data_IF_211462132749
#
_entry.id   IF_211462132749
#
_cell.length_a   1.000
_cell.length_b   1.000
_cell.length_c   1.000
_cell.angle_alpha   90.00
_cell.angle_beta   90.00
_cell.angle_gamma   90.00
#
_symmetry.space_group_name_H-M   'P 1'
#
loop_
_entity.id
_entity.type
_entity.pdbx_description
1 polymer ?
#
# COMPACT_ATOMS: atom_id res chain seq x y z
N UNK A 1 -35.06 2.10 12.11
CA UNK A 1 -33.85 2.26 10.94
C UNK A 1 -32.52 2.04 11.22
N UNK A 2 -32.07 0.85 10.79
CA UNK A 2 -30.65 0.46 11.28
C UNK A 2 -29.66 0.93 10.35
N UNK A 3 -28.44 1.46 10.88
CA UNK A 3 -27.48 2.29 10.15
C UNK A 3 -26.32 1.41 10.21
N UNK A 4 -25.75 0.91 9.26
CA UNK A 4 -24.40 0.07 8.59
C UNK A 4 -23.20 0.94 8.28
N UNK A 5 -22.34 0.27 9.01
CA UNK A 5 -20.99 0.95 8.70
C UNK A 5 -20.04 -0.11 7.47
N UNK A 6 -19.89 0.05 6.62
CA UNK A 6 -19.01 -0.85 5.66
C UNK A 6 -17.10 -0.98 6.51
N UNK A 7 -17.44 -2.14 6.90
CA UNK A 7 -15.88 -2.85 7.92
C UNK A 7 -15.21 -3.07 6.49
N UNK A 8 -15.28 -4.50 5.88
CA UNK A 8 -14.13 -4.43 4.59
C UNK A 8 -14.47 -5.17 3.49
N UNK A 9 -13.76 -5.99 3.13
CA UNK A 9 -14.48 -7.29 1.82
C UNK A 9 -14.01 -8.83 2.57
N UNK A 10 -15.02 -10.02 2.86
CA UNK A 10 -14.74 -10.95 3.12
C UNK A 10 -14.01 -11.75 2.86
N UNK A 11 -13.16 -12.70 3.68
CA UNK A 11 -12.22 -13.57 3.20
C UNK A 11 -12.07 -14.22 2.05
N UNK A 12 -13.43 -14.78 1.84
CA UNK A 12 -13.96 -14.81 -0.19
C UNK A 12 -14.00 -14.57 -1.19
N UNK A 13 -13.81 -12.74 -0.70
CA UNK A 13 -13.50 -12.07 -2.06
C UNK A 13 -15.04 -11.71 -2.75
N UNK A 14 -16.24 -12.53 -1.95
CA UNK A 14 -17.51 -12.59 -3.02
C UNK A 14 -18.75 -11.75 -2.17
N UNK A 15 -18.04 -11.38 -0.26
CA UNK A 15 -19.19 -10.15 0.32
C UNK A 15 -18.36 -9.27 0.84
N UNK A 16 -18.86 -7.98 1.02
CA UNK A 16 -18.62 -7.19 1.99
C UNK A 16 -19.34 -7.46 3.31
N UNK A 17 -18.18 -6.98 4.85
CA UNK A 17 -18.47 -7.20 5.92
C UNK A 17 -19.29 -5.82 6.27
N UNK A 18 -20.16 -5.35 6.63
CA UNK A 18 -21.50 -4.54 7.38
C UNK A 18 -21.24 -4.77 9.02
N UNK A 19 -20.90 -3.51 9.72
CA UNK A 19 -21.13 -3.20 11.24
C UNK A 19 -22.62 -2.80 11.45
N UNK A 20 -23.44 -2.75 12.50
CA UNK A 20 -24.07 -1.97 12.67
C UNK A 20 -23.83 -1.37 13.97
N UNK A 21 -24.49 -0.25 14.87
CA UNK A 21 -24.34 0.41 15.96
C UNK A 21 -24.56 -0.40 16.83
N UNK A 22 -24.24 -1.70 17.29
CA UNK A 22 -24.24 -2.46 18.27
C UNK A 22 -23.13 -3.47 18.04
N UNK A 23 -22.72 -3.92 16.74
CA UNK A 23 -21.45 -4.37 16.61
C UNK A 23 -21.20 -5.88 16.17
N UNK A 24 -22.67 -6.23 15.65
CA UNK A 24 -23.08 -7.04 14.76
C UNK A 24 -22.83 -7.05 13.15
N UNK A 25 -22.34 -8.01 12.72
CA UNK A 25 -21.59 -7.97 11.55
C UNK A 25 -22.67 -9.05 10.82
N UNK A 26 -22.91 -7.87 9.74
CA UNK A 26 -23.79 -8.65 8.55
C UNK A 26 -22.45 -8.58 7.07
N UNK A 27 -23.25 -10.33 6.23
CA UNK A 27 -22.32 -10.20 5.21
C UNK A 27 -23.26 -10.00 3.77
N UNK A 28 -23.38 -8.72 3.12
CA UNK A 28 -23.28 -8.29 1.88
C UNK A 28 -23.00 -8.76 0.64
N UNK A 29 -23.48 -9.88 -0.13
CA UNK A 29 -22.86 -10.81 -1.37
C UNK A 29 -22.44 -9.24 -2.09
N UNK A 30 -21.21 -9.10 -2.83
CA UNK A 30 -20.67 -8.59 -3.64
C UNK A 30 -21.11 -8.92 -5.28
N UNK A 31 -22.09 -8.91 -5.51
CA UNK A 31 -22.71 -9.22 -6.67
C UNK A 31 -22.66 -8.17 -8.05
N UNK A 32 -23.12 -8.80 -9.36
CA UNK A 32 -22.94 -8.05 -10.51
C UNK A 32 -23.89 -7.00 -10.45
N UNK A 33 -24.85 -6.44 -9.66
CA UNK A 33 -26.06 -5.65 -9.36
C UNK A 33 -25.21 -4.70 -8.66
N UNK A 34 -25.10 -4.91 -7.37
CA UNK A 34 -24.42 -3.97 -6.85
C UNK A 34 -22.54 -3.39 -7.26
N UNK A 35 -22.00 -4.37 -8.30
CA UNK A 35 -20.83 -3.81 -9.01
C UNK A 35 -21.27 -3.21 -10.02
N UNK A 36 -22.19 -2.69 -10.23
CA UNK A 36 -23.17 -2.25 -11.30
C UNK A 36 -23.33 -0.59 -10.93
N UNK A 37 -23.84 -1.02 -9.51
CA UNK A 37 -24.11 0.37 -9.21
C UNK A 37 -23.66 1.34 -8.84
N UNK A 38 -22.18 0.24 -8.09
CA UNK A 38 -21.37 1.47 -7.44
C UNK A 38 -20.13 2.32 -8.70
N UNK A 39 -20.50 1.27 -10.12
CA UNK A 39 -19.08 1.72 -11.10
C UNK A 39 -20.62 2.69 -11.41
N UNK A 40 -22.05 2.71 -11.63
CA UNK A 40 -22.68 3.83 -11.76
C UNK A 40 -22.58 4.92 -11.29
N UNK A 41 -22.16 4.74 -9.87
CA UNK A 41 -22.49 5.74 -9.28
C UNK A 41 -20.61 6.84 -9.11
N UNK A 42 -19.41 6.18 -9.25
CA UNK A 42 -18.22 6.17 -9.88
C UNK A 42 -18.50 7.29 -10.83
N UNK A 43 -19.40 6.11 -12.27
CA UNK A 43 -19.45 7.32 -13.49
C UNK A 43 -19.93 8.55 -12.90
N UNK A 44 -21.25 8.61 -12.44
CA UNK A 44 -22.57 9.62 -12.09
C UNK A 44 -21.19 10.95 -11.50
N UNK A 45 -20.31 10.63 -10.25
CA UNK A 45 -19.55 11.46 -9.56
C UNK A 45 -18.58 11.95 -10.78
N UNK A 46 -17.82 11.33 -11.33
CA UNK A 46 -16.97 11.73 -12.66
C UNK A 46 -18.01 12.78 -13.56
N UNK A 47 -18.82 12.08 -14.06
CA UNK A 47 -19.93 12.88 -15.47
C UNK A 47 -20.22 14.10 -14.96
N UNK A 48 -20.57 14.23 -13.07
CA UNK A 48 -20.73 15.61 -12.75
C UNK A 48 -20.19 16.77 -12.81
N UNK A 49 -18.62 15.83 -12.26
CA UNK A 49 -17.78 16.76 -12.50
C UNK A 49 -17.34 17.55 -14.01
N UNK A 50 -17.46 16.45 -14.60
CA UNK A 50 -17.32 16.49 -16.49
C UNK A 50 -18.43 17.37 -17.33
N UNK A 51 -19.78 17.90 -16.31
CA UNK A 51 -20.40 18.49 -17.70
C UNK A 51 -20.23 19.83 -17.59
N UNK A 52 -19.15 20.14 -18.03
CA UNK A 52 -18.68 21.30 -18.95
C UNK A 52 -17.39 20.96 -19.68
N UNK A 53 -18.16 20.61 -21.17
CA UNK A 53 -17.65 20.75 -22.33
C UNK A 53 -16.30 19.42 -22.94
N UNK A 54 -16.83 18.76 -23.51
CA UNK A 54 -16.03 17.79 -24.53
C UNK A 54 -14.63 18.90 -24.34
N UNK A 55 -13.72 18.73 -23.56
CA UNK A 55 -12.50 19.32 -23.45
C UNK A 55 -11.32 18.19 -23.87
N UNK A 56 -10.80 17.77 -25.02
CA UNK A 56 -9.76 17.21 -24.87
C UNK A 56 -8.75 17.72 -23.47
N UNK A 57 -8.38 16.45 -23.21
CA UNK A 57 -7.46 16.51 -21.98
C UNK A 57 -5.63 17.19 -22.28
N UNK A 58 -5.36 18.01 -21.90
CA UNK A 58 -4.04 18.68 -22.37
C UNK A 58 -2.95 17.02 -22.10
N UNK A 59 -2.16 16.58 -23.09
CA UNK A 59 -0.64 15.78 -22.54
C UNK A 59 -0.33 15.92 -21.16
N UNK A 60 -0.58 16.99 -20.52
CA UNK A 60 0.10 17.24 -19.08
C UNK A 60 -1.40 16.47 -18.14
N UNK A 61 -2.20 16.91 -18.34
CA UNK A 61 -2.92 16.60 -17.50
C UNK A 61 -3.36 14.68 -17.21
N UNK A 62 -3.46 14.65 -19.11
CA UNK A 62 -3.35 12.84 -19.16
C UNK A 62 -2.16 12.24 -18.78
N UNK A 63 -0.96 12.87 -18.57
CA UNK A 63 0.04 12.23 -17.76
C UNK A 63 0.01 12.34 -16.34
N UNK A 64 -0.52 13.43 -15.89
CA UNK A 64 -1.06 13.99 -14.18
C UNK A 64 -2.12 12.45 -13.63
N UNK A 65 -3.06 12.50 -14.57
CA UNK A 65 -3.90 10.95 -14.55
C UNK A 65 -3.29 9.51 -14.06
N UNK A 66 -2.34 9.55 -15.53
CA UNK A 66 -1.67 8.27 -15.36
C UNK A 66 -1.03 8.05 -14.14
N UNK A 67 -0.08 9.28 -13.72
CA UNK A 67 0.84 8.93 -12.82
C UNK A 67 0.14 9.05 -11.37
N UNK A 68 -1.24 9.31 -11.03
CA UNK A 68 -2.26 9.08 -10.16
C UNK A 68 -2.66 7.88 -9.92
N UNK A 69 -2.56 7.20 -10.95
CA UNK A 69 -2.81 5.45 -10.96
C UNK A 69 -3.69 5.15 -12.09
N UNK A 70 -4.32 6.06 -12.65
CA UNK A 70 -5.30 5.63 -13.76
C UNK A 70 -4.52 4.83 -15.21
N UNK A 71 -5.38 3.97 -15.86
CA UNK A 71 -4.58 3.03 -16.95
C UNK A 71 -5.30 4.34 -18.05
N UNK A 72 -4.42 4.16 -19.32
CA UNK A 72 -4.90 4.91 -20.70
C UNK A 72 -6.52 4.66 -20.77
N UNK A 73 -6.87 3.57 -20.60
CA UNK A 73 -8.49 2.97 -20.88
C UNK A 73 -9.37 3.66 -20.20
N UNK A 74 -9.01 4.41 -18.49
CA UNK A 74 -9.88 4.61 -17.30
C UNK A 74 -9.45 6.14 -17.95
N UNK A 75 -8.51 6.92 -18.29
CA UNK A 75 -8.66 8.31 -18.98
C UNK A 75 -9.48 8.17 -19.79
N UNK A 76 -9.23 7.53 -20.79
CA UNK A 76 -9.48 7.78 -22.31
C UNK A 76 -11.13 7.69 -22.28
N UNK A 77 -11.89 6.67 -21.29
CA UNK A 77 -13.16 6.50 -21.34
C UNK A 77 -13.70 7.78 -20.67
N UNK A 78 -12.96 8.40 -19.40
CA UNK A 78 -13.58 9.54 -18.20
C UNK A 78 -13.30 10.37 -19.05
N UNK A 79 -12.66 11.08 -20.13
CA UNK A 79 -12.53 12.25 -20.74
C UNK A 79 -13.43 12.10 -22.44
N UNK A 80 -13.43 10.96 -22.93
CA UNK A 80 -14.75 10.80 -24.21
C UNK A 80 -13.02 10.66 -25.38
N UNK A 81 -12.27 10.38 -24.89
CA UNK A 81 -10.88 10.74 -25.95
C UNK A 81 -10.59 9.23 -26.51
N UNK A 82 -10.37 8.89 -27.77
CA UNK A 82 -9.60 8.02 -28.43
C UNK A 82 -8.60 7.03 -27.50
N UNK A 83 -8.58 6.02 -27.31
CA UNK A 83 -7.46 5.33 -26.26
C UNK A 83 -6.25 5.31 -26.63
N UNK A 84 -5.86 5.37 -28.86
CA UNK A 84 -4.58 4.93 -28.94
C UNK A 84 -4.18 6.48 -28.69
N UNK A 85 -4.91 7.72 -28.90
CA UNK A 85 -4.29 8.94 -28.29
C UNK A 85 -4.02 8.96 -26.87
N UNK A 86 -4.20 8.64 -25.98
CA UNK A 86 -3.90 8.40 -24.29
C UNK A 86 -2.79 7.83 -24.53
N UNK A 87 -2.86 6.70 -25.13
CA UNK A 87 -1.95 5.75 -24.72
C UNK A 87 -0.20 6.16 -25.70
N UNK A 88 0.12 6.83 -26.10
CA UNK A 88 0.95 7.98 -26.74
C UNK A 88 1.77 8.49 -25.18
N UNK A 89 1.22 9.08 -24.26
CA UNK A 89 1.70 9.46 -23.48
C UNK A 89 1.26 8.91 -21.80
N UNK A 90 0.79 7.52 -22.00
CA UNK A 90 1.16 6.54 -21.00
C UNK A 90 2.48 6.17 -20.59
N UNK A 91 3.29 5.80 -21.97
CA UNK A 91 4.65 5.11 -21.73
C UNK A 91 5.53 5.64 -20.54
N UNK A 92 6.19 7.45 -20.99
CA UNK A 92 6.82 7.61 -20.72
C UNK A 92 6.26 8.18 -18.97
N UNK A 93 5.39 8.10 -18.93
CA UNK A 93 5.07 7.91 -17.21
C UNK A 93 4.65 6.86 -16.54
N UNK A 94 4.85 5.80 -17.20
CA UNK A 94 4.80 4.41 -16.91
C UNK A 94 6.27 4.23 -16.42
N UNK A 95 7.09 4.76 -17.26
CA UNK A 95 8.49 4.80 -17.07
C UNK A 95 8.62 4.92 -15.97
N UNK A 96 8.30 6.29 -15.89
CA UNK A 96 8.68 6.86 -14.38
C UNK A 96 8.48 6.54 -13.11
N UNK A 97 7.14 5.78 -13.28
CA UNK A 97 6.39 5.01 -11.86
C UNK A 97 6.93 4.17 -11.82
N UNK A 98 8.23 2.94 -12.61
CA UNK A 98 8.22 2.44 -12.44
C UNK A 98 10.30 2.53 -12.09
N UNK A 99 10.50 3.73 -12.66
CA UNK A 99 11.81 3.64 -12.42
C UNK A 99 11.44 4.02 -10.65
N UNK A 100 10.73 5.25 -10.00
CA UNK A 100 10.48 5.82 -8.76
C UNK A 100 10.48 4.47 -7.74
N UNK A 101 9.41 3.25 -8.11
CA UNK A 101 9.26 2.15 -7.51
C UNK A 101 10.60 1.30 -7.17
N UNK A 102 11.58 1.19 -8.14
CA UNK A 102 12.98 0.56 -8.12
C UNK A 102 13.70 2.13 -7.21
N UNK A 103 13.59 3.05 -7.39
CA UNK A 103 14.81 3.84 -6.04
C UNK A 103 14.24 3.54 -5.15
N UNK A 104 12.66 3.64 -4.46
CA UNK A 104 11.92 3.35 -3.15
C UNK A 104 12.35 2.02 -2.83
N UNK A 105 12.50 0.57 -3.57
CA UNK A 105 13.22 -0.66 -2.90
C UNK A 105 14.33 -0.12 -2.59
N UNK A 106 15.83 0.52 -3.43
CA UNK A 106 17.20 1.05 -2.85
C UNK A 106 17.17 1.72 -2.24
N UNK A 107 16.21 2.44 -1.55
CA UNK A 107 16.07 2.85 -0.39
C UNK A 107 16.12 2.56 0.92
N UNK A 108 17.05 3.08 1.66
CA UNK A 108 17.45 2.30 3.59
C UNK A 108 16.25 2.80 4.14
N UNK A 109 15.49 1.89 5.06
CA UNK A 109 14.41 1.89 5.56
C UNK A 109 14.57 2.74 7.08
N UNK A 110 15.68 2.98 7.40
CA UNK A 110 16.59 3.53 8.37
C UNK A 110 17.54 4.38 8.50
N UNK A 111 18.01 5.91 8.82
CA UNK A 111 19.15 6.52 8.53
C UNK A 111 20.64 5.89 9.07
N UNK A 112 20.15 4.56 9.63
CA UNK A 112 21.59 3.54 10.25
C UNK A 112 22.27 2.64 8.68
N UNK A 113 23.46 3.01 8.71
CA UNK A 113 24.63 2.66 8.24
C UNK A 113 24.39 0.96 7.29
N UNK A 114 23.78 0.39 8.70
CA UNK A 114 23.59 -0.95 8.18
C UNK A 114 22.46 -1.25 7.82
N UNK A 115 21.20 -0.53 8.20
CA UNK A 115 19.78 -0.63 7.63
C UNK A 115 19.74 -1.32 6.02
N UNK A 116 19.38 -2.39 5.98
CA UNK A 116 18.49 -3.06 4.38
C UNK A 116 18.43 -2.06 3.72
N UNK A 117 18.41 -1.74 2.44
CA UNK A 117 17.33 -1.54 1.75
C UNK A 117 16.25 -2.22 1.56
N UNK A 118 15.01 -1.17 0.73
CA UNK A 118 13.59 -2.01 1.46
C UNK A 118 13.40 -3.01 0.55
N UNK A 119 13.59 -2.92 -0.95
CA UNK A 119 13.34 -4.36 -1.47
C UNK A 119 14.12 -5.82 -1.02
N UNK A 120 15.40 -5.28 0.01
CA UNK A 120 15.85 -6.54 0.17
C UNK A 120 15.25 -6.99 1.81
N UNK A 121 15.06 -5.84 2.59
CA UNK A 121 13.98 -6.43 3.55
C UNK A 121 12.64 -6.70 3.41
N UNK A 122 12.21 -6.90 2.48
CA UNK A 122 10.65 -7.38 2.03
C UNK A 122 10.58 -8.65 1.67
N UNK A 123 11.92 -8.82 0.30
CA UNK A 123 11.85 -10.23 -0.01
C UNK A 123 12.40 -10.89 1.60
N UNK A 124 13.18 -10.74 2.46
CA UNK A 124 13.61 -11.47 3.25
C UNK A 124 12.49 -11.67 4.70
N UNK A 125 11.48 -10.65 4.51
CA UNK A 125 9.96 -10.75 5.59
C UNK A 125 9.00 -11.22 5.06
N UNK A 126 8.92 -11.78 3.71
CA UNK A 126 8.06 -11.94 2.95
C UNK A 126 8.32 -13.70 2.45
N UNK A 127 9.63 -13.83 2.14
CA UNK A 127 9.96 -15.43 2.27
C UNK A 127 10.15 -16.44 3.56
N UNK A 128 9.91 -15.70 4.85
CA UNK A 128 9.08 -16.09 5.95
C UNK A 128 7.85 -16.61 6.21
N UNK A 129 6.98 -16.13 5.47
CA UNK A 129 5.69 -16.28 5.17
C UNK A 129 5.01 -17.17 3.63
N UNK A 130 6.28 -17.78 3.33
CA UNK A 130 6.39 -18.77 2.14
C UNK A 130 5.21 -18.08 1.13
N UNK A 131 5.93 -16.44 0.72
CA UNK A 131 5.87 -15.44 -0.51
C UNK A 131 6.71 -15.79 -1.52
N UNK A 132 6.36 -15.84 -2.56
CA UNK A 132 7.42 -15.75 -3.85
C UNK A 132 7.96 -14.34 -4.24
N UNK A 133 9.48 -14.28 -3.82
CA UNK A 133 9.87 -12.74 -4.51
C UNK A 133 9.31 -13.03 -6.20
N UNK A 134 9.10 -13.52 -7.27
CA UNK A 134 9.00 -13.20 -8.07
C UNK A 134 7.08 -13.30 -8.30
N UNK A 135 6.59 -13.00 -7.34
CA UNK A 135 4.82 -12.81 -7.19
C UNK A 135 4.81 -11.41 -7.01
N UNK A 136 5.73 -10.72 -6.41
CA UNK A 136 5.63 -9.07 -5.98
C UNK A 136 5.59 -8.07 -6.80
N UNK A 137 4.93 -7.61 -6.79
CA UNK A 137 4.12 -6.34 -7.98
C UNK A 137 4.33 -5.33 -7.58
N UNK A 138 5.54 -4.68 -7.68
CA UNK A 138 6.00 -2.85 -7.11
C UNK A 138 5.36 -2.07 -8.08
N UNK A 139 4.45 -0.54 -7.70
CA UNK A 139 4.59 0.15 -8.31
C UNK A 139 4.48 1.86 -7.46
N UNK A 140 5.13 2.48 -8.24
CA UNK A 140 4.26 4.25 -7.47
C UNK A 140 3.52 5.00 -8.58
N UNK A 141 2.62 5.59 -7.63
CA UNK A 141 2.16 6.32 -7.90
C UNK A 141 1.86 8.00 -7.26
N UNK A 142 1.39 8.88 -7.69
CA UNK A 142 2.16 10.27 -7.00
C UNK A 142 0.47 11.30 -7.22
N UNK A 143 -0.16 11.63 -6.41
CA UNK A 143 -0.80 12.65 -6.64
C UNK A 143 -0.33 13.87 -6.84
N UNK A 144 -1.14 15.37 -7.54
CA UNK A 144 -0.34 16.25 -7.41
C UNK A 144 -0.23 17.04 -5.86
N UNK A 145 1.00 17.21 -5.79
CA UNK A 145 1.93 18.26 -4.87
C UNK A 145 2.26 17.19 -3.25
N UNK A 146 1.94 15.97 -3.63
CA UNK A 146 2.14 14.82 -2.69
C UNK A 146 3.61 14.23 -2.44
N UNK A 147 3.59 13.49 -2.02
CA UNK A 147 5.27 12.50 -2.24
C UNK A 147 4.44 11.24 -3.04
N UNK A 148 5.31 11.08 -3.30
CA UNK A 148 5.41 9.39 -4.09
C UNK A 148 4.38 8.16 -3.35
N UNK A 149 3.76 7.64 -3.57
CA UNK A 149 2.74 6.45 -2.76
C UNK A 149 3.78 5.00 -3.74
N UNK A 150 4.66 4.53 -2.86
CA UNK A 150 4.80 3.15 -3.59
C UNK A 150 4.59 2.45 -3.09
N UNK A 151 3.64 1.62 -3.34
CA UNK A 151 2.70 -0.04 -3.13
C UNK A 151 3.55 -1.22 -4.03
N UNK A 152 2.98 -1.94 -3.00
CA UNK A 152 3.46 -3.55 -2.83
C UNK A 152 2.34 -4.05 -3.26
N UNK A 153 1.79 -5.20 -4.16
CA UNK A 153 1.14 -6.21 -4.41
C UNK A 153 1.62 -7.00 -4.15
N UNK A 154 1.05 -8.10 -3.17
CA UNK A 154 1.57 -9.80 -3.09
C UNK A 154 0.20 -10.78 -2.23
N UNK A 155 0.65 -11.84 -2.77
CA UNK A 155 -0.33 -13.20 -1.86
C UNK A 155 0.06 -13.73 -0.93
N UNK A 156 -0.38 -13.89 -0.16
CA UNK A 156 -0.27 -14.70 1.10
C UNK A 156 -1.68 -15.68 1.64
N UNK A 157 -1.06 -17.28 1.66
CA UNK A 157 -2.53 -17.52 2.16
C UNK A 157 -3.62 -17.54 1.29
N UNK A 158 -3.37 -17.41 -0.08
CA UNK A 158 -4.64 -17.00 -1.25
C UNK A 158 -5.31 -15.73 -0.98
N UNK A 159 -4.92 -15.42 -0.15
CA UNK A 159 -5.27 -13.84 -0.05
C UNK A 159 -4.70 -12.57 -1.05
N UNK A 160 -4.99 -11.51 -1.60
CA UNK A 160 -4.42 -10.95 -2.34
C UNK A 160 -4.17 -9.37 -0.94
N UNK A 161 -3.03 -9.00 -0.88
CA UNK A 161 -2.65 -8.19 0.31
C UNK A 161 -1.62 -6.93 -0.80
N UNK A 162 -1.63 -5.88 -0.10
CA UNK A 162 -0.75 -4.72 -0.06
C UNK A 162 -0.28 -3.81 0.74
N UNK A 163 0.80 -3.37 0.68
CA UNK A 163 1.68 -2.18 1.44
C UNK A 163 2.02 -1.14 0.76
N UNK A 164 2.01 -0.15 1.76
CA UNK A 164 1.96 1.11 1.45
C UNK A 164 2.79 1.71 1.80
N UNK A 165 4.10 2.87 1.10
CA UNK A 165 4.89 3.53 2.26
C UNK A 165 4.36 4.94 1.01
N UNK A 166 4.18 6.50 1.80
CA UNK A 166 5.07 7.95 1.47
C UNK A 166 6.71 7.87 1.28
N UNK A 167 7.31 7.87 -0.26
CA UNK A 167 8.10 8.05 -0.47
C UNK A 167 8.59 9.69 -0.69
N UNK A 168 9.72 10.17 -0.25
CA UNK A 168 10.07 11.59 -0.51
C UNK A 168 11.08 11.05 -1.13
N UNK A 169 11.18 11.08 -2.63
CA UNK A 169 12.35 11.23 -3.61
C UNK A 169 13.27 12.09 -3.30
N UNK A 170 13.12 13.15 -2.70
CA UNK A 170 14.17 14.38 -2.72
C UNK A 170 14.73 13.86 -1.62
N UNK A 171 15.02 13.17 -0.87
CA UNK A 171 15.08 12.80 0.74
C UNK A 171 15.79 11.67 0.77
N UNK A 172 15.75 11.03 -0.22
CA UNK A 172 14.93 9.29 0.00
C UNK A 172 14.92 8.60 1.26
N UNK A 173 13.84 8.99 1.88
CA UNK A 173 12.85 8.63 3.07
C UNK A 173 11.77 7.67 2.59
N UNK A 174 11.55 6.87 3.16
CA UNK A 174 10.09 6.16 3.26
C UNK A 174 9.27 5.77 5.00
N UNK A 175 8.01 6.46 4.43
CA UNK A 175 6.85 5.86 5.74
C UNK A 175 6.35 5.24 6.35
N UNK A 176 5.90 3.90 6.22
CA UNK A 176 5.19 3.33 6.18
C UNK A 176 3.47 3.76 6.88
N UNK A 177 2.20 3.64 5.40
CA UNK A 177 1.66 4.29 5.28
C UNK A 177 0.05 3.05 6.65
N UNK A 178 0.36 1.98 6.13
CA UNK A 178 -0.35 1.09 6.77
C UNK A 178 0.67 -0.40 7.53
N UNK A 179 -0.43 -1.19 8.22
CA UNK A 179 0.07 -2.37 9.22
C UNK A 179 0.90 -3.30 8.13
N UNK A 180 0.79 -3.20 6.63
CA UNK A 180 0.76 -4.26 6.18
C UNK A 180 2.65 -4.33 5.83
N UNK A 181 2.62 -2.64 5.47
CA UNK A 181 4.23 -2.17 5.24
C UNK A 181 4.84 -2.04 6.91
N UNK A 182 4.03 -1.41 7.82
CA UNK A 182 4.76 -1.37 8.69
C UNK A 182 5.42 -2.45 9.15
N UNK A 183 4.57 -3.89 9.61
CA UNK A 183 5.66 -5.33 9.54
C UNK A 183 6.22 -5.36 8.56
N UNK A 184 6.32 -5.30 7.29
CA UNK A 184 7.34 -5.34 6.65
C UNK A 184 8.64 -4.26 6.74
N UNK A 185 8.59 -3.17 7.39
CA UNK A 185 10.00 -2.09 7.28
C UNK A 185 9.89 -2.53 8.93
N UNK A 186 9.61 -2.96 9.97
CA UNK A 186 9.77 -2.75 10.74
C UNK A 186 10.95 -3.61 11.55
N UNK A 187 12.19 -2.70 11.69
CA UNK A 187 13.37 -3.31 12.19
C UNK A 187 13.01 -3.89 13.45
N UNK A 188 13.19 -4.93 13.80
CA UNK A 188 13.39 -5.88 14.86
C UNK A 188 14.59 -5.21 15.78
N UNK A 189 13.87 -4.26 16.51
CA UNK A 189 15.53 -3.57 17.48
C UNK A 189 16.26 -4.64 18.07
N UNK A 190 18.10 -5.07 17.38
CA UNK A 190 18.09 -6.17 18.18
C UNK A 190 17.85 -5.96 19.53
N UNK A 191 17.26 -7.73 19.81
CA UNK A 191 17.08 -7.82 20.93
C UNK A 191 18.33 -7.53 22.27
N UNK A 192 18.67 -6.69 22.68
CA UNK A 192 19.61 -6.43 23.75
C UNK A 192 20.44 -7.49 23.94
N UNK A 193 22.11 -7.56 23.57
CA UNK A 193 22.38 -8.64 24.08
C UNK A 193 22.60 -8.45 25.60
N UNK A 194 21.50 -8.66 26.36
CA UNK A 194 21.37 -9.08 27.91
C UNK A 194 21.95 -10.05 28.31
N UNK A 195 23.65 -10.85 27.61
CA UNK A 195 24.41 -11.58 28.54
C UNK A 195 23.32 -11.92 29.72
N UNK A 196 23.06 -13.31 29.89
CA UNK A 196 22.74 -14.05 31.31
C UNK A 196 23.39 -13.03 32.54
N UNK A 197 23.28 -12.31 33.48
CA UNK A 197 23.93 -11.87 34.54
C UNK A 197 24.10 -13.41 35.06
N UNK A 198 25.29 -14.01 35.90
CA UNK A 198 25.68 -14.83 36.46
C UNK A 198 25.05 -13.89 37.86
N UNK A 199 24.43 -15.40 38.35
CA UNK A 199 24.22 -14.99 40.11
C UNK A 199 25.28 -14.85 40.55
N UNK A 200 25.24 -13.53 41.08
CA UNK A 200 26.37 -13.17 42.08
C UNK A 200 26.18 -14.02 43.57
N UNK A 201 26.74 -15.21 43.70
CA UNK A 201 26.67 -15.74 45.16
C UNK A 201 27.45 -14.96 46.01
N UNK A 202 26.19 -13.90 47.11
CA UNK A 202 26.57 -13.61 47.75
C UNK A 202 27.45 -14.75 49.31
N UNK A 203 28.62 -14.40 50.01
CA UNK A 203 29.01 -15.13 50.91
C UNK A 203 27.98 -15.17 51.90
N UNK A 204 26.96 -15.51 52.57
CA UNK A 204 26.40 -15.77 53.67
C UNK A 204 27.80 -15.17 54.89
N UNK A 205 28.51 -14.11 55.55
CA UNK A 205 29.25 -13.85 56.72
C UNK A 205 28.22 -14.26 58.28
N UNK A 206 28.26 -15.59 58.31
CA UNK A 206 27.99 -16.01 59.86
C UNK A 206 28.38 -14.65 60.68
N UNK A 207 27.50 -14.28 61.45
CA UNK A 207 27.64 -13.68 63.03
C UNK A 207 27.71 -14.69 63.98
N UNK A 208 29.22 -14.88 64.32
CA UNK A 208 28.74 -16.08 65.66
C UNK A 208 28.52 -15.32 67.01
N UNK A 209 27.36 -15.50 67.98
CA UNK A 209 27.15 -15.10 69.23
C UNK A 209 27.79 -15.48 70.10
N UNK A 210 27.91 -14.72 70.97
CA UNK A 210 28.49 -14.73 72.49
C UNK A 210 29.86 -13.76 72.67
#
# INVERSE_FOLDING_TARGET
MRSLSLLGIHTDGEHLVLVDTEGERFLLPLDEELRSIVRQQRRKVVAALSASNTQDLRPKDIQTLIRGGASAQEVATSAGMDLAQVKRYEAPVLAERIYTARQAQETRVSPDKDAPALGELVIDRLATRGVSPTSLIWDATRQPGENWLVHLEFVQDAKALEANWDFDHENRTLTALDEQARWLTETATPAGSGHPAEPRTFPLRFCPRD
#
